data_IF_764178495208
#
_entry.id   IF_764178495208
#
_cell.length_a   1.000
_cell.length_b   1.000
_cell.length_c   1.000
_cell.angle_alpha   90.00
_cell.angle_beta   90.00
_cell.angle_gamma   90.00
#
_symmetry.space_group_name_H-M   'P 1'
#
loop_
_entity.id
_entity.type
_entity.pdbx_description
1 polymer ?
#
# COMPACT_ATOMS: atom_id res chain seq x y z
N UNK A 1 -5.61 -14.34 6.85
CA UNK A 1 -5.51 -13.18 7.10
C UNK A 1 -7.18 -13.28 7.95
N UNK A 2 -7.46 -12.65 8.77
CA UNK A 2 -8.76 -12.63 9.42
C UNK A 2 -8.89 -11.61 10.04
N UNK A 3 -10.88 -11.09 9.60
CA UNK A 3 -10.93 -9.69 10.17
C UNK A 3 -11.97 -9.57 11.08
N UNK A 4 -12.21 -8.93 12.33
CA UNK A 4 -12.68 -8.57 13.57
C UNK A 4 -13.39 -7.68 13.43
N UNK A 5 -14.79 -7.29 13.38
CA UNK A 5 -15.33 -5.66 13.65
C UNK A 5 -15.92 -5.59 15.65
N UNK A 6 -15.13 -5.17 15.63
CA UNK A 6 -15.81 -4.20 17.36
C UNK A 6 -16.41 -3.05 16.89
N UNK A 7 -17.47 -2.41 17.93
CA UNK A 7 -18.09 -1.46 17.84
C UNK A 7 -17.77 -0.16 17.42
N UNK A 8 -16.55 0.38 17.34
CA UNK A 8 -15.72 1.94 16.87
C UNK A 8 -14.24 1.22 16.25
N UNK A 9 -13.83 -0.28 16.50
CA UNK A 9 -12.49 -0.87 15.99
C UNK A 9 -12.22 -1.43 15.04
N UNK A 10 -12.24 -1.82 13.70
CA UNK A 10 -11.63 -3.21 12.95
C UNK A 10 -10.43 -3.81 13.28
N UNK A 11 -10.30 -4.69 13.68
CA UNK A 11 -9.07 -5.80 13.65
C UNK A 11 -8.84 -6.62 12.70
N UNK A 12 -7.40 -6.78 12.23
CA UNK A 12 -6.71 -7.63 11.29
C UNK A 12 -5.87 -8.44 11.94
N UNK A 13 -6.08 -9.50 11.87
CA UNK A 13 -4.71 -10.53 12.45
C UNK A 13 -4.17 -11.19 11.10
N UNK A 14 -3.16 -10.89 10.70
CA UNK A 14 -2.09 -11.38 9.84
C UNK A 14 -1.57 -12.48 10.11
N UNK A 15 -1.57 -13.90 10.04
CA UNK A 15 -0.94 -15.28 10.23
C UNK A 15 -0.09 -15.34 9.14
N UNK A 16 1.18 -15.72 9.67
CA UNK A 16 2.28 -15.99 8.62
C UNK A 16 3.06 -17.37 8.94
N UNK A 17 3.74 -17.91 8.05
CA UNK A 17 4.90 -19.19 8.21
C UNK A 17 5.95 -18.39 8.00
N UNK A 18 6.96 -18.52 8.89
CA UNK A 18 8.37 -18.36 9.23
C UNK A 18 9.31 -19.58 7.92
N UNK A 19 10.39 -18.81 7.92
CA UNK A 19 11.25 -19.86 7.12
C UNK A 19 11.78 -21.26 7.41
N UNK A 20 11.59 -21.94 7.24
CA UNK A 20 11.53 -23.53 8.04
C UNK A 20 13.58 -23.71 8.15
N UNK A 21 14.15 -24.04 8.79
CA UNK A 21 15.24 -24.47 8.83
C UNK A 21 15.63 -25.72 8.32
N UNK A 22 16.65 -25.62 7.57
CA UNK A 22 17.22 -27.42 7.09
C UNK A 22 16.75 -28.41 8.34
N UNK A 23 15.87 -29.50 8.07
CA UNK A 23 16.24 -30.56 8.78
C UNK A 23 14.77 -30.71 10.11
N UNK A 24 13.89 -29.78 9.69
CA UNK A 24 12.90 -29.03 10.48
C UNK A 24 11.33 -29.56 9.80
N UNK A 25 10.40 -29.96 9.32
CA UNK A 25 9.44 -30.59 8.95
C UNK A 25 8.32 -29.54 8.69
N UNK A 26 8.88 -28.08 9.57
CA UNK A 26 7.75 -26.81 9.31
C UNK A 26 8.24 -25.76 9.70
N UNK A 27 8.40 -24.28 8.82
CA UNK A 27 8.66 -23.95 9.75
C UNK A 27 7.67 -22.68 10.69
N UNK A 28 8.45 -21.79 11.73
CA UNK A 28 8.04 -21.09 12.48
C UNK A 28 6.74 -20.36 12.47
N UNK A 29 5.60 -20.59 12.51
CA UNK A 29 3.95 -19.41 12.63
C UNK A 29 4.55 -18.65 13.70
N UNK A 30 3.81 -17.67 12.95
CA UNK A 30 3.81 -16.29 13.55
C UNK A 30 2.63 -15.48 13.41
N UNK A 31 2.28 -14.24 14.28
CA UNK A 31 0.97 -13.50 13.69
C UNK A 31 1.24 -12.09 14.02
N UNK A 32 0.73 -11.21 13.36
CA UNK A 32 0.73 -9.76 13.93
C UNK A 32 -0.79 -9.67 13.97
N UNK A 33 -1.19 -8.71 14.37
CA UNK A 33 -3.00 -7.91 15.02
C UNK A 33 -2.26 -6.26 14.56
N UNK A 34 -3.45 -6.01 13.49
CA UNK A 34 -3.49 -4.49 12.84
C UNK A 34 -5.09 -3.64 14.13
N UNK A 35 -5.46 -2.85 13.88
CA UNK A 35 -6.20 -2.16 14.18
C UNK A 35 -6.02 -0.50 13.68
N UNK A 36 -7.68 -0.35 13.25
CA UNK A 36 -8.37 1.22 12.31
C UNK A 36 -9.60 1.31 12.97
N UNK A 37 -9.83 2.47 12.13
CA UNK A 37 -11.90 2.73 12.35
C UNK A 37 -11.99 2.91 10.86
N UNK A 38 -12.22 1.47 9.98
CA UNK A 38 -12.32 1.82 8.23
C UNK A 38 -13.82 2.35 8.39
N UNK A 39 -14.77 2.00 8.94
CA UNK A 39 -15.42 2.85 9.05
C UNK A 39 -15.77 4.11 8.75
N UNK A 40 -15.06 5.02 9.80
CA UNK A 40 -15.15 6.69 8.83
C UNK A 40 -14.94 7.24 7.46
N UNK A 41 -14.59 6.03 7.04
CA UNK A 41 -14.45 6.21 5.19
C UNK A 41 -15.27 5.10 4.56
N UNK A 42 -16.33 6.69 3.90
CA UNK A 42 -17.66 6.15 2.97
C UNK A 42 -17.18 5.13 2.05
N UNK A 43 -16.13 5.17 1.60
CA UNK A 43 -15.40 3.99 0.40
C UNK A 43 -15.36 2.72 0.84
N UNK A 44 -14.74 2.67 2.41
CA UNK A 44 -14.85 1.33 3.17
C UNK A 44 -16.28 0.93 3.05
N UNK A 45 -17.86 1.49 3.49
CA UNK A 45 -18.31 0.99 3.90
C UNK A 45 -19.27 0.78 2.34
N UNK A 46 -19.19 1.35 1.64
CA UNK A 46 -19.31 0.83 -0.02
C UNK A 46 -18.62 -0.71 -0.60
N UNK A 47 -16.92 -1.12 -0.55
CA UNK A 47 -16.69 -2.07 -0.77
C UNK A 47 -15.27 -2.55 0.37
N UNK A 48 -15.87 -3.09 1.41
CA UNK A 48 -15.00 -3.37 2.71
C UNK A 48 -14.19 -4.80 2.09
N UNK A 49 -14.45 -5.27 1.07
CA UNK A 49 -13.71 -6.06 0.60
C UNK A 49 -12.53 -5.83 -0.10
N UNK A 50 -12.83 -4.54 -0.77
CA UNK A 50 -11.54 -3.92 -1.57
C UNK A 50 -10.73 -3.32 -0.82
N UNK A 51 -11.02 -2.81 0.25
CA UNK A 51 -10.02 -2.14 1.59
C UNK A 51 -8.84 -3.63 2.14
N UNK A 52 -9.33 -4.29 2.70
CA UNK A 52 -8.46 -5.57 3.22
C UNK A 52 -7.88 -6.09 1.61
N UNK A 53 -8.37 -6.34 0.22
CA UNK A 53 -7.55 -6.63 -0.44
C UNK A 53 -6.69 -5.57 -0.75
N UNK A 54 -6.54 -3.97 -0.74
CA UNK A 54 -5.81 -3.33 -0.95
C UNK A 54 -4.78 -3.86 0.06
N UNK A 55 -4.88 -3.73 1.13
CA UNK A 55 -3.82 -4.10 2.57
C UNK A 55 -3.24 -5.45 2.24
N UNK A 56 -4.10 -6.41 1.80
CA UNK A 56 -3.32 -7.49 1.19
C UNK A 56 -2.52 -7.62 0.11
N UNK A 57 -2.33 -7.04 -0.77
CA UNK A 57 -1.26 -6.33 -1.59
C UNK A 57 0.00 -5.85 -1.60
N UNK A 58 -0.44 -5.47 -0.46
CA UNK A 58 0.83 -4.28 0.18
C UNK A 58 1.55 -5.80 1.12
N UNK A 59 0.48 -5.99 1.80
CA UNK A 59 1.29 -6.99 2.85
C UNK A 59 2.45 -8.20 1.98
N UNK A 60 1.62 -8.77 0.92
CA UNK A 60 2.50 -9.82 -0.14
C UNK A 60 3.62 -9.88 -0.76
N UNK A 61 4.01 -8.12 -0.98
CA UNK A 61 5.10 -7.54 -1.64
C UNK A 61 6.61 -7.75 -0.08
N UNK A 62 5.91 -7.84 0.99
CA UNK A 62 6.58 -8.17 2.18
C UNK A 62 7.29 -9.53 2.61
N UNK A 63 8.33 -10.03 2.36
CA UNK A 63 9.01 -11.60 2.97
C UNK A 63 8.44 -12.16 4.54
N UNK A 64 8.35 -10.61 5.21
CA UNK A 64 7.99 -10.64 6.59
C UNK A 64 7.00 -9.90 7.04
N UNK A 65 5.73 -9.86 6.96
CA UNK A 65 4.17 -9.31 7.00
C UNK A 65 4.52 -8.53 8.01
N UNK A 66 4.56 -8.83 9.64
CA UNK A 66 4.88 -8.66 11.07
C UNK A 66 5.80 -7.38 10.95
N UNK A 67 6.73 -7.31 9.80
CA UNK A 67 8.32 -6.34 9.91
C UNK A 67 8.14 -5.42 9.17
N UNK A 68 6.85 -5.19 8.57
CA UNK A 68 7.09 -4.17 7.11
C UNK A 68 6.23 -3.11 7.77
N UNK A 69 4.89 -2.51 6.86
CA UNK A 69 4.97 -1.05 7.31
C UNK A 69 3.88 -1.45 8.59
N UNK A 70 4.49 0.00 9.33
CA UNK A 70 3.65 0.21 11.05
C UNK A 70 2.34 0.49 10.63
N UNK A 71 1.95 1.17 9.71
CA UNK A 71 0.78 1.51 9.12
C UNK A 71 0.34 1.09 7.96
N UNK A 72 -0.71 0.74 7.38
CA UNK A 72 -0.98 0.09 5.97
C UNK A 72 -1.87 1.45 5.65
N UNK A 73 -2.09 2.37 4.54
CA UNK A 73 -3.06 3.11 3.73
C UNK A 73 -3.65 2.48 2.73
N UNK A 74 -4.19 2.20 2.63
CA UNK A 74 -5.17 1.89 1.52
C UNK A 74 -5.64 3.03 0.72
N UNK A 75 -5.54 3.22 -0.94
CA UNK A 75 -5.46 3.99 -1.38
C UNK A 75 -6.86 5.01 -1.71
N UNK A 76 -8.25 3.73 -1.51
CA UNK A 76 -9.24 4.36 -1.51
C UNK A 76 -9.77 5.16 -0.24
N UNK A 77 -8.79 4.92 0.67
CA UNK A 77 -9.42 5.59 2.17
C UNK A 77 -8.15 6.77 2.41
N UNK A 78 -7.00 7.20 1.48
CA UNK A 78 -5.65 8.14 1.40
C UNK A 78 -6.47 9.31 1.88
N UNK A 79 -7.37 10.01 1.51
CA UNK A 79 -8.02 11.43 1.99
C UNK A 79 -8.32 11.66 3.15
N UNK A 80 -8.57 10.54 4.36
CA UNK A 80 -9.22 10.41 5.75
C UNK A 80 -8.44 10.23 6.51
N UNK A 81 -8.19 10.91 7.99
CA UNK A 81 -7.54 11.21 9.01
C UNK A 81 -7.09 9.58 9.27
N UNK A 82 -5.80 9.34 9.82
CA UNK A 82 -4.98 8.34 10.03
C UNK A 82 -5.65 7.26 10.94
N UNK A 83 -6.58 7.92 12.43
CA UNK A 83 -7.17 6.90 12.48
C UNK A 83 -8.38 5.84 11.78
N UNK A 84 -8.04 6.16 10.56
CA UNK A 84 -8.95 4.74 9.04
C UNK A 84 -8.10 4.13 8.95
N UNK A 85 -6.47 4.09 8.73
CA UNK A 85 -5.42 2.97 8.45
C UNK A 85 -5.75 1.88 9.54
N UNK A 86 -5.10 1.33 8.78
CA UNK A 86 -4.68 -0.16 9.86
C UNK A 86 -3.42 0.07 10.47
N UNK A 87 -3.46 0.12 12.05
CA UNK A 87 -2.14 0.63 12.27
C UNK A 87 -1.78 -0.59 13.17
N UNK A 88 -0.61 -0.99 13.21
CA UNK A 88 0.15 -2.13 14.17
C UNK A 88 0.10 -1.86 15.39
N UNK A 89 -1.11 -3.54 16.11
CA UNK A 89 -0.88 -3.18 17.62
C UNK A 89 -0.22 -3.95 18.37
N UNK A 90 0.02 -5.19 17.90
CA UNK A 90 1.05 -6.62 18.24
C UNK A 90 1.45 -7.51 17.60
N UNK A 91 2.31 -8.27 17.79
CA UNK A 91 2.87 -9.19 16.83
C UNK A 91 3.07 -10.83 18.32
N UNK A 92 2.87 -11.97 17.78
CA UNK A 92 3.65 -13.05 18.72
C UNK A 92 4.14 -13.68 17.67
N UNK A 93 4.95 -14.81 17.97
CA UNK A 93 5.87 -14.28 19.00
C UNK A 93 6.44 -13.17 19.28
N UNK A 94 6.19 -12.43 21.16
CA UNK A 94 6.79 -11.08 20.96
C UNK A 94 8.19 -11.08 21.22
N UNK A 95 8.92 -10.21 19.84
CA UNK A 95 9.74 -9.90 19.40
C UNK A 95 10.52 -9.47 21.08
N UNK A 96 11.71 -10.20 21.52
CA UNK A 96 12.27 -9.62 22.76
C UNK A 96 12.90 -7.74 22.36
N UNK A 97 12.15 -6.73 22.79
CA UNK A 97 12.43 -6.00 22.21
C UNK A 97 14.18 -5.74 23.30
N UNK A 98 15.06 -5.27 22.36
CA UNK A 98 16.55 -4.36 23.21
C UNK A 98 15.66 -3.36 24.04
N UNK A 99 15.91 -3.58 25.60
CA UNK A 99 15.70 -2.80 26.51
C UNK A 99 15.75 -1.28 26.03
N UNK A 100 15.17 -0.50 25.71
CA UNK A 100 14.93 1.11 25.62
C UNK A 100 14.93 1.52 27.07
N UNK A 101 15.92 2.10 27.48
CA UNK A 101 16.18 2.65 29.01
C UNK A 101 15.28 3.57 28.89
N UNK A 102 14.70 4.61 29.79
CA UNK A 102 14.33 5.94 30.33
C UNK A 102 13.21 5.99 28.95
N UNK A 103 11.83 5.86 30.19
CA UNK A 103 10.76 6.77 29.77
C UNK A 103 10.53 7.49 31.28
N UNK A 104 10.55 8.31 31.62
CA UNK A 104 9.90 8.61 33.56
C UNK A 104 9.08 8.77 33.40
N UNK A 105 7.78 8.06 34.35
CA UNK A 105 6.80 7.93 34.41
C UNK A 105 6.26 9.94 35.03
N UNK A 106 5.51 10.24 34.28
CA UNK A 106 5.16 11.82 34.48
C UNK A 106 3.97 11.26 35.81
N UNK A 107 4.54 12.24 36.72
CA UNK A 107 3.90 12.11 38.20
C UNK A 107 2.69 13.50 37.88
N UNK A 108 1.69 13.67 38.22
CA UNK A 108 0.74 14.54 37.90
C UNK A 108 -0.06 14.90 39.65
N UNK A 109 0.47 16.75 39.99
CA UNK A 109 -0.30 17.27 40.74
C UNK A 109 -1.59 17.74 40.45
N UNK A 110 -2.53 18.52 40.97
CA UNK A 110 -3.73 19.07 40.15
C UNK A 110 -4.10 20.10 41.08
N UNK A 111 -4.74 21.53 40.43
CA UNK A 111 -5.09 22.32 41.32
C UNK A 111 -4.07 24.01 41.19
N UNK A 112 -4.23 25.25 40.99
CA UNK A 112 -5.21 25.90 41.43
C UNK A 112 -5.75 27.39 40.33
N UNK A 113 -6.55 27.24 40.12
CA UNK A 113 -6.67 28.87 39.92
C UNK A 113 -5.95 30.04 38.70
N UNK A 114 -6.92 30.78 38.23
CA UNK A 114 -6.70 32.34 37.70
C UNK A 114 -6.53 33.60 38.22
N UNK A 115 -6.02 34.83 38.30
CA UNK A 115 -6.97 35.68 36.74
C UNK A 115 -5.94 36.49 36.50
N UNK A 116 -6.68 36.84 35.27
CA UNK A 116 -6.56 38.10 34.24
C UNK A 116 -5.01 39.05 33.64
N UNK A 117 -5.14 39.53 32.44
CA UNK A 117 -4.79 40.55 31.65
C UNK A 117 -4.46 41.53 32.36
N UNK A 118 -4.02 42.98 32.13
CA UNK A 118 -3.84 43.14 30.01
C UNK A 118 -2.07 42.94 29.95
N UNK A 119 -1.70 43.59 28.64
CA UNK A 119 -2.29 45.01 27.62
C UNK A 119 -1.11 44.13 26.22
N UNK A 120 -1.58 45.59 25.00
CA UNK A 120 -0.74 45.63 24.28
C UNK A 120 -0.43 46.98 23.83
N UNK A 121 0.48 47.03 23.18
CA UNK A 121 0.36 47.56 21.25
C UNK A 121 1.02 46.50 20.75
N UNK A 122 1.58 46.24 19.96
CA UNK A 122 2.14 47.83 18.50
C UNK A 122 1.77 47.45 17.62
N UNK A 123 2.86 47.97 16.35
CA UNK A 123 2.83 47.76 14.90
C UNK A 123 3.57 48.26 14.10
N UNK A 124 4.23 48.71 12.91
CA UNK A 124 4.06 47.55 11.34
C UNK A 124 5.61 48.04 11.00
N UNK A 125 6.08 46.98 10.10
CA UNK A 125 6.42 47.36 8.76
C UNK A 125 6.22 46.58 7.50
N UNK A 126 6.53 47.22 6.65
CA UNK A 126 6.02 46.61 5.22
C UNK A 126 7.00 46.01 4.23
N UNK A 127 7.14 45.39 3.51
CA UNK A 127 7.68 44.49 2.29
C UNK A 127 6.72 44.57 0.93
N UNK A 128 6.73 45.17 0.01
CA UNK A 128 6.10 45.10 -1.29
C UNK A 128 7.06 43.81 -2.36
N UNK A 129 6.09 43.69 -3.37
CA UNK A 129 6.17 43.15 -4.81
C UNK A 129 5.12 41.93 -5.11
N UNK A 130 4.90 41.82 -6.35
CA UNK A 130 4.79 40.62 -6.81
C UNK A 130 5.26 40.49 -8.64
N UNK A 131 5.61 40.11 -8.75
CA UNK A 131 5.06 38.93 -10.09
C UNK A 131 4.72 37.64 -10.08
N UNK A 132 3.51 37.10 -11.34
CA UNK A 132 3.62 35.52 -11.23
C UNK A 132 4.03 35.30 -13.01
N UNK A 133 4.25 34.56 -13.92
CA UNK A 133 3.50 33.74 -14.31
C UNK A 133 3.67 32.23 -14.67
N UNK A 134 3.01 31.62 -15.14
CA UNK A 134 2.76 30.76 -15.85
C UNK A 134 2.19 28.63 -15.76
N UNK A 135 0.86 28.89 -16.31
CA UNK A 135 0.51 27.49 -16.62
C UNK A 135 1.65 27.54 -18.04
N UNK A 136 1.46 26.36 -17.58
CA UNK A 136 1.74 25.10 -19.07
C UNK A 136 0.66 23.73 -18.84
N UNK A 137 -0.64 24.02 -19.88
CA UNK A 137 -0.99 22.80 -20.79
C UNK A 137 -0.56 21.98 -21.38
N UNK A 138 -0.56 20.55 -21.45
CA UNK A 138 0.09 19.61 -22.33
C UNK A 138 -0.93 18.40 -22.91
N UNK A 139 -1.31 18.52 -24.38
CA UNK A 139 -2.19 17.69 -24.65
C UNK A 139 -1.68 16.60 -25.16
N UNK A 140 -2.03 15.20 -25.31
CA UNK A 140 -1.85 14.37 -26.64
C UNK A 140 -2.74 14.50 -27.46
N UNK A 141 -2.69 14.09 -28.73
CA UNK A 141 -2.03 12.69 -29.40
C UNK A 141 -1.24 12.67 -30.56
N UNK A 142 -2.18 11.35 -31.14
CA UNK A 142 -0.87 10.57 -33.08
C UNK A 142 0.25 10.12 -33.00
N UNK A 143 0.21 8.98 -33.18
CA UNK A 143 -0.12 8.14 -33.88
C UNK A 143 0.46 8.52 -35.38
N UNK A 144 1.45 7.37 -36.44
CA UNK A 144 2.11 7.17 -36.80
C UNK A 144 2.35 5.65 -37.59
N UNK A 145 1.38 5.32 -38.63
CA UNK A 145 1.49 3.99 -39.21
C UNK A 145 2.65 3.57 -40.53
N UNK A 146 2.77 2.30 -40.58
CA UNK A 146 3.46 1.56 -41.80
C UNK A 146 4.88 1.64 -41.67
N UNK A 147 5.60 1.14 -42.39
CA UNK A 147 5.69 -0.86 -42.68
C UNK A 147 6.38 -1.69 -43.04
N UNK A 148 5.98 -3.11 -42.71
CA UNK A 148 6.34 -4.07 -42.83
C UNK A 148 8.34 -4.27 -42.95
N UNK A 149 8.46 -5.84 -42.99
CA UNK A 149 9.34 -6.48 -43.63
C UNK A 149 8.81 -7.69 -44.25
N UNK A 150 9.85 -7.68 -45.50
CA UNK A 150 9.85 -8.67 -46.13
C UNK A 150 10.28 -10.26 -45.94
N UNK A 151 10.66 -10.88 -46.40
CA UNK A 151 10.63 -12.65 -46.59
C UNK A 151 10.58 -13.50 -45.67
N UNK A 152 10.08 -14.89 -45.89
CA UNK A 152 9.73 -15.84 -44.98
C UNK A 152 11.30 -16.34 -44.82
N UNK A 153 11.20 -17.76 -43.86
CA UNK A 153 10.81 -18.95 -43.52
C UNK A 153 9.60 -19.03 -42.76
N UNK A 154 8.34 -19.73 -43.84
CA UNK A 154 7.54 -20.19 -42.87
C UNK A 154 7.37 -21.17 -41.98
N UNK A 155 7.96 -21.00 -40.75
CA UNK A 155 8.31 -21.98 -39.70
C UNK A 155 6.86 -22.60 -39.29
N UNK A 156 6.79 -24.39 -39.19
CA UNK A 156 5.42 -24.53 -38.51
C UNK A 156 4.88 -23.87 -37.65
N UNK A 157 5.33 -23.25 -36.66
CA UNK A 157 5.11 -22.95 -35.80
C UNK A 157 4.35 -21.46 -36.05
N UNK A 158 4.57 -20.72 -37.20
CA UNK A 158 3.97 -19.56 -37.83
C UNK A 158 2.23 -19.91 -38.46
N UNK A 159 2.80 -21.11 -38.81
CA UNK A 159 1.10 -21.61 -39.85
C UNK A 159 0.51 -22.16 -39.10
N UNK A 160 0.78 -22.58 -38.09
CA UNK A 160 -0.04 -23.27 -36.71
C UNK A 160 -0.82 -21.97 -35.91
N UNK A 161 0.36 -20.76 -35.49
CA UNK A 161 -0.44 -19.55 -34.87
C UNK A 161 -1.31 -18.76 -35.97
N UNK A 162 -1.18 -19.03 -36.77
CA UNK A 162 -2.10 -18.52 -38.25
C UNK A 162 -3.72 -18.94 -37.79
N UNK A 163 -3.86 -20.49 -37.02
CA UNK A 163 -5.03 -20.75 -37.49
C UNK A 163 -5.71 -20.80 -36.05
N UNK A 164 -4.89 -20.98 -35.26
CA UNK A 164 -5.46 -20.88 -33.83
C UNK A 164 -4.78 -19.99 -32.82
N UNK A 165 -4.25 -18.64 -33.29
CA UNK A 165 -4.28 -17.15 -32.94
C UNK A 165 -5.07 -16.06 -33.26
N UNK A 166 -5.33 -15.56 -32.22
CA UNK A 166 -5.68 -14.09 -32.19
C UNK A 166 -4.67 -12.96 -33.25
N UNK A 167 -5.07 -12.54 -34.14
CA UNK A 167 -4.04 -11.44 -34.37
C UNK A 167 -3.33 -11.28 -34.09
N UNK A 168 -3.89 -10.11 -32.95
CA UNK A 168 -3.58 -9.14 -31.94
C UNK A 168 -2.11 -10.26 -30.58
N UNK A 169 -2.18 -11.37 -30.63
CA UNK A 169 -1.04 -11.91 -30.14
C UNK A 169 -0.77 -12.69 -30.70
N UNK A 170 -0.61 -12.96 -32.10
CA UNK A 170 0.22 -14.02 -32.99
C UNK A 170 1.79 -13.55 -32.76
N UNK A 171 2.24 -12.26 -32.28
CA UNK A 171 3.52 -12.84 -32.18
C UNK A 171 4.20 -13.54 -30.77
N UNK A 172 3.60 -13.68 -29.98
CA UNK A 172 3.51 -14.49 -28.79
C UNK A 172 3.31 -15.45 -28.77
N UNK A 173 1.95 -15.72 -29.26
CA UNK A 173 1.52 -17.23 -30.04
C UNK A 173 2.80 -17.99 -30.26
N UNK A 174 3.01 -17.42 -31.52
CA UNK A 174 4.17 -18.42 -32.63
C UNK A 174 5.40 -18.71 -31.37
N UNK A 175 6.41 -17.42 -30.90
CA UNK A 175 7.11 -17.70 -29.52
C UNK A 175 6.57 -18.86 -28.72
N UNK A 176 5.80 -19.22 -27.80
CA UNK A 176 5.23 -20.02 -27.19
C UNK A 176 4.81 -21.45 -28.07
N UNK A 177 4.19 -21.76 -29.23
CA UNK A 177 4.34 -22.63 -30.03
C UNK A 177 5.35 -23.07 -30.60
N UNK A 178 6.54 -22.52 -30.84
CA UNK A 178 7.73 -22.70 -31.22
C UNK A 178 8.75 -23.21 -29.77
N UNK A 179 8.84 -22.51 -29.05
CA UNK A 179 8.86 -23.34 -27.38
C UNK A 179 8.84 -24.36 -27.34
N UNK A 180 7.12 -24.71 -27.05
CA UNK A 180 6.92 -26.13 -26.88
C UNK A 180 7.14 -27.17 -28.34
N UNK A 181 7.75 -26.94 -29.44
CA UNK A 181 8.37 -27.91 -30.44
C UNK A 181 9.67 -28.17 -30.91
N UNK A 182 10.77 -27.76 -29.80
CA UNK A 182 11.61 -28.20 -29.68
C UNK A 182 12.54 -28.44 -28.49
#
# INVERSE_FOLDING_TARGET
>A
MVVSGASDHTRLRVSCKGPTPPGAGQGRAYYCDFQGKPNLCRAYSLNPRHYFTQIMWELRKLSHACQGAKVYRPPMCKKHPDEVQMSFLSAWPRAAKPAKAGAPAQPKPAATQKPQKPQTPVKPQAGKAVPAPARKTTPKPAKTTARSPTELPESKASRIATEYCWKSFHGICTYFIGWFKN
#
